data_IF_154832882110
#
_entry.id   IF_154832882110
#
_cell.length_a   1.000
_cell.length_b   1.000
_cell.length_c   1.000
_cell.angle_alpha   90.00
_cell.angle_beta   90.00
_cell.angle_gamma   90.00
#
_symmetry.space_group_name_H-M   'P 1'
#
loop_
_entity.id
_entity.type
_entity.pdbx_description
1 polymer ?
#
# COMPACT_ATOMS: atom_id res chain seq x y z
N UNK A 1 39.67 -23.50 -53.49
CA UNK A 1 40.59 -23.35 -52.07
C UNK A 1 40.51 -21.85 -51.21
N UNK A 2 39.94 -22.18 -50.26
CA UNK A 2 39.33 -20.69 -49.48
C UNK A 2 38.08 -20.40 -49.21
N UNK A 3 37.25 -21.03 -48.71
CA UNK A 3 36.46 -19.86 -47.72
C UNK A 3 35.03 -19.78 -48.26
N UNK A 4 34.05 -20.45 -48.02
CA UNK A 4 32.66 -19.99 -47.82
C UNK A 4 31.99 -21.55 -47.43
N UNK A 5 32.01 -21.54 -46.14
CA UNK A 5 31.32 -22.28 -44.94
C UNK A 5 31.43 -21.65 -43.77
N UNK A 6 30.67 -21.25 -43.30
CA UNK A 6 30.60 -20.70 -41.81
C UNK A 6 29.19 -19.47 -41.28
N UNK A 7 27.89 -19.75 -41.76
CA UNK A 7 26.74 -19.04 -41.36
C UNK A 7 25.34 -19.66 -41.70
N UNK A 8 25.35 -21.38 -41.18
CA UNK A 8 24.78 -22.08 -41.50
C UNK A 8 23.55 -22.55 -40.18
N UNK A 9 24.88 -23.04 -39.55
CA UNK A 9 24.56 -23.37 -37.65
C UNK A 9 23.81 -22.67 -36.94
N UNK A 10 23.29 -21.68 -36.97
CA UNK A 10 22.10 -20.71 -36.03
C UNK A 10 20.45 -21.00 -36.81
N UNK A 11 20.14 -21.68 -37.79
CA UNK A 11 18.97 -22.12 -38.12
C UNK A 11 18.03 -23.32 -37.96
N UNK A 12 18.09 -24.39 -36.78
CA UNK A 12 17.85 -25.31 -36.49
C UNK A 12 17.75 -25.75 -34.94
N UNK A 13 17.13 -24.91 -34.42
CA UNK A 13 16.92 -25.24 -32.65
C UNK A 13 15.75 -24.48 -32.56
N UNK A 14 14.99 -23.54 -33.12
CA UNK A 14 13.55 -23.40 -32.36
C UNK A 14 12.17 -23.87 -33.00
N UNK A 15 12.15 -25.48 -33.23
CA UNK A 15 11.11 -26.35 -33.52
C UNK A 15 11.12 -27.02 -32.23
N UNK A 16 10.97 -26.55 -31.07
CA UNK A 16 9.93 -27.00 -30.14
C UNK A 16 9.70 -26.45 -28.80
N UNK A 17 8.87 -25.60 -28.51
CA UNK A 17 7.71 -25.80 -27.77
C UNK A 17 6.35 -25.53 -27.91
N UNK A 18 5.99 -26.16 -29.11
CA UNK A 18 4.67 -26.27 -29.52
C UNK A 18 4.02 -27.79 -29.48
N UNK A 19 4.66 -28.52 -29.29
CA UNK A 19 4.22 -29.86 -28.35
C UNK A 19 3.93 -30.18 -27.22
N UNK A 20 3.42 -28.82 -26.27
CA UNK A 20 2.83 -28.65 -25.55
C UNK A 20 1.35 -28.77 -25.48
N UNK A 21 0.44 -29.40 -26.70
CA UNK A 21 -0.55 -29.68 -26.71
C UNK A 21 -1.42 -31.13 -27.72
N UNK A 22 -0.64 -31.53 -28.00
CA UNK A 22 -0.86 -32.94 -28.87
C UNK A 22 -0.60 -33.74 -28.01
N UNK A 23 -0.69 -34.23 -26.84
CA UNK A 23 0.03 -34.87 -25.85
C UNK A 23 -0.99 -35.60 -24.99
N UNK A 24 -2.68 -35.47 -25.26
CA UNK A 24 -3.28 -35.47 -24.39
C UNK A 24 -4.00 -36.88 -23.74
N UNK A 25 -3.39 -38.09 -23.86
CA UNK A 25 -3.76 -39.17 -23.73
C UNK A 25 -2.70 -40.25 -22.70
N UNK A 26 -1.78 -39.78 -22.59
CA UNK A 26 -0.42 -40.89 -22.66
C UNK A 26 0.51 -40.90 -21.22
N UNK A 27 0.03 -40.06 -19.96
CA UNK A 27 0.55 -40.04 -18.92
C UNK A 27 0.49 -40.25 -17.78
N UNK A 28 -0.33 -41.46 -17.27
CA UNK A 28 -0.62 -41.88 -16.23
C UNK A 28 0.39 -42.86 -16.08
N UNK A 29 1.52 -42.21 -15.33
CA UNK A 29 2.34 -43.09 -14.39
C UNK A 29 2.14 -42.34 -13.28
N UNK A 30 2.19 -42.93 -12.29
CA UNK A 30 1.64 -42.52 -10.56
C UNK A 30 2.90 -41.09 -10.20
N UNK A 31 4.29 -40.92 -11.05
CA UNK A 31 5.03 -39.95 -10.52
C UNK A 31 5.76 -38.86 -11.59
N UNK A 32 4.52 -38.33 -12.79
CA UNK A 32 4.61 -37.34 -13.63
C UNK A 32 3.92 -36.34 -12.88
N UNK A 33 2.72 -36.56 -12.49
CA UNK A 33 1.87 -35.30 -12.23
C UNK A 33 2.55 -34.56 -11.04
N UNK A 34 3.25 -35.15 -10.22
CA UNK A 34 3.91 -34.26 -9.05
C UNK A 34 5.18 -33.42 -9.90
N UNK A 35 5.52 -34.15 -10.41
CA UNK A 35 6.81 -32.96 -10.85
C UNK A 35 6.07 -32.26 -12.27
N UNK A 36 5.24 -32.34 -12.69
CA UNK A 36 4.45 -31.01 -13.79
C UNK A 36 3.64 -30.54 -12.73
N UNK A 37 3.15 -30.85 -11.54
CA UNK A 37 2.38 -29.56 -10.45
C UNK A 37 3.66 -28.99 -10.26
N UNK A 38 4.66 -29.31 -9.53
CA UNK A 38 5.82 -28.58 -9.20
C UNK A 38 6.88 -27.96 -10.48
N UNK A 39 6.20 -28.31 -11.57
CA UNK A 39 7.34 -27.41 -12.86
C UNK A 39 5.99 -26.40 -12.71
N UNK A 40 4.43 -26.63 -12.87
CA UNK A 40 3.54 -25.46 -13.26
C UNK A 40 3.54 -24.86 -11.75
N UNK A 41 3.65 -24.85 -10.88
CA UNK A 41 3.37 -24.30 -9.21
C UNK A 41 5.29 -23.30 -9.19
N UNK A 42 6.18 -23.63 -10.05
CA UNK A 42 7.70 -22.89 -10.01
C UNK A 42 7.19 -22.06 -11.13
N UNK A 43 6.92 -22.00 -12.47
CA UNK A 43 6.49 -21.30 -13.30
C UNK A 43 5.23 -19.87 -12.81
N UNK A 44 4.40 -20.95 -12.44
CA UNK A 44 3.69 -19.66 -11.82
C UNK A 44 4.42 -18.75 -10.67
N UNK A 45 5.41 -19.42 -9.69
CA UNK A 45 5.94 -18.56 -8.73
C UNK A 45 6.77 -17.68 -9.16
N UNK A 46 7.17 -18.21 -10.30
CA UNK A 46 8.61 -16.82 -11.46
C UNK A 46 7.77 -15.60 -11.82
N UNK A 47 6.77 -16.02 -12.50
CA UNK A 47 5.72 -15.34 -13.37
C UNK A 47 5.23 -14.30 -11.72
N UNK A 48 4.60 -14.89 -11.33
CA UNK A 48 4.34 -13.57 -10.00
C UNK A 48 5.61 -12.79 -9.04
N UNK A 49 6.49 -13.60 -9.00
CA UNK A 49 7.60 -13.12 -8.69
C UNK A 49 7.88 -11.58 -9.71
N UNK A 50 8.17 -12.48 -10.72
CA UNK A 50 8.67 -11.07 -12.00
C UNK A 50 7.22 -10.27 -11.91
N UNK A 51 6.20 -10.28 -11.80
CA UNK A 51 5.12 -9.25 -11.75
C UNK A 51 4.85 -8.70 -10.56
N UNK A 52 5.37 -8.87 -8.97
CA UNK A 52 5.56 -8.05 -7.99
C UNK A 52 6.34 -7.26 -8.24
N UNK A 53 7.52 -7.76 -9.27
CA UNK A 53 8.81 -6.77 -8.58
C UNK A 53 8.47 -5.65 -9.66
N UNK A 54 7.43 -6.08 -10.94
CA UNK A 54 7.49 -4.40 -11.18
C UNK A 54 6.46 -3.44 -10.39
N UNK A 55 7.03 -2.98 -9.44
CA UNK A 55 6.30 -1.95 -9.03
C UNK A 55 5.58 -0.72 -9.13
N UNK A 56 6.17 -0.26 -10.17
CA UNK A 56 5.10 0.97 -11.75
C UNK A 56 4.13 -0.05 -11.75
N UNK A 57 2.89 0.45 -11.60
CA UNK A 57 1.80 0.67 -11.97
C UNK A 57 1.48 0.53 -13.57
N UNK A 58 1.68 1.30 -14.41
CA UNK A 58 2.27 1.41 -15.45
C UNK A 58 2.81 0.34 -16.50
N UNK A 59 3.79 0.15 -16.32
CA UNK A 59 4.42 -1.18 -16.42
C UNK A 59 3.73 -2.17 -15.98
N UNK A 60 3.21 -2.85 -15.60
CA UNK A 60 2.17 -3.85 -15.26
C UNK A 60 0.94 -3.74 -16.21
N UNK A 61 0.43 -2.49 -16.84
CA UNK A 61 -0.76 -2.58 -17.96
C UNK A 61 0.48 -2.86 -19.13
N UNK A 62 0.91 -2.64 -19.46
CA UNK A 62 2.05 -2.69 -20.67
C UNK A 62 2.16 -4.04 -20.83
N UNK A 63 2.60 -5.09 -19.70
CA UNK A 63 3.00 -6.60 -19.28
C UNK A 63 1.26 -7.51 -19.68
N UNK A 64 0.04 -6.64 -18.94
CA UNK A 64 -1.20 -7.62 -19.14
C UNK A 64 -1.62 -7.31 -20.94
N UNK A 65 -0.97 -6.22 -21.53
CA UNK A 65 -1.79 -6.01 -22.91
C UNK A 65 -0.67 -6.73 -23.88
N UNK A 66 0.50 -6.95 -23.20
CA UNK A 66 1.42 -7.96 -24.16
C UNK A 66 1.09 -9.36 -24.35
N UNK A 67 0.52 -9.83 -23.03
CA UNK A 67 0.17 -10.77 -22.78
C UNK A 67 -1.36 -11.22 -23.74
N UNK A 68 -2.32 -10.15 -23.21
CA UNK A 68 -3.13 -10.38 -24.51
C UNK A 68 -3.35 -9.92 -25.71
N UNK A 69 -1.87 -9.61 -26.32
CA UNK A 69 -1.42 -9.83 -27.72
C UNK A 69 -1.31 -10.74 -28.18
N UNK A 70 -0.26 -11.52 -26.92
CA UNK A 70 0.13 -12.57 -26.98
C UNK A 70 -1.09 -13.84 -27.43
N UNK A 71 -2.21 -13.86 -26.26
CA UNK A 71 -3.55 -15.28 -26.54
C UNK A 71 -3.83 -14.84 -27.62
N UNK A 72 -4.50 -13.07 -28.33
CA UNK A 72 -4.88 -13.48 -29.26
C UNK A 72 -4.40 -13.76 -30.95
N UNK A 73 -3.02 -13.46 -30.74
CA UNK A 73 -2.25 -14.03 -31.52
C UNK A 73 -2.75 -15.62 -32.06
N UNK A 74 -2.00 -16.28 -30.94
CA UNK A 74 -2.41 -17.77 -30.42
C UNK A 74 -3.52 -17.62 -30.91
N UNK A 75 -4.92 -17.28 -30.92
CA UNK A 75 -5.88 -17.93 -31.09
C UNK A 75 -6.31 -17.19 -32.26
N UNK A 76 -5.94 -16.73 -33.00
CA UNK A 76 -6.27 -16.25 -34.44
C UNK A 76 -5.59 -17.12 -35.04
N UNK A 77 -4.37 -17.76 -34.80
CA UNK A 77 -3.73 -18.92 -35.40
C UNK A 77 -4.40 -20.68 -35.52
N UNK A 78 -5.09 -20.36 -33.96
CA UNK A 78 -5.92 -21.46 -34.02
C UNK A 78 -7.29 -21.77 -34.65
N UNK A 79 -7.78 -20.02 -35.36
CA UNK A 79 -8.82 -19.94 -35.91
C UNK A 79 -8.85 -20.03 -37.58
N UNK A 80 -7.25 -20.06 -37.87
CA UNK A 80 -7.19 -20.46 -38.99
C UNK A 80 -7.15 -18.95 -39.66
N UNK A 81 -7.24 -17.44 -39.03
CA UNK A 81 -7.41 -16.21 -39.31
C UNK A 81 -6.09 -15.12 -40.27
N UNK A 82 -6.16 -16.27 -41.46
CA UNK A 82 -4.47 -15.69 -42.59
C UNK A 82 -4.29 -14.16 -42.50
N UNK A 83 -5.28 -12.94 -42.53
CA UNK A 83 -4.96 -11.92 -42.33
C UNK A 83 -4.62 -11.10 -41.06
N UNK A 84 -5.17 -12.24 -40.09
CA UNK A 84 -5.59 -11.23 -38.85
C UNK A 84 -3.93 -11.95 -37.92
N UNK A 85 -3.64 -13.14 -38.43
CA UNK A 85 -2.40 -13.90 -37.83
C UNK A 85 -1.19 -13.41 -38.69
N UNK A 86 -1.53 -12.45 -39.94
CA UNK A 86 -0.37 -12.42 -40.25
C UNK A 86 0.36 -10.79 -39.19
N UNK A 87 -0.94 -10.13 -39.33
CA UNK A 87 -0.75 -9.01 -38.41
C UNK A 87 -0.56 -9.15 -37.18
N UNK A 88 -1.02 -9.71 -36.76
CA UNK A 88 -1.24 -9.98 -35.14
C UNK A 88 0.30 -10.49 -34.80
N UNK A 89 1.34 -11.75 -35.39
CA UNK A 89 2.35 -12.51 -35.57
C UNK A 89 3.76 -10.94 -35.74
N UNK A 90 3.29 -10.01 -36.50
CA UNK A 90 4.38 -9.17 -36.69
C UNK A 90 4.19 -7.89 -35.76
N UNK A 91 2.93 -7.45 -35.24
CA UNK A 91 2.61 -6.98 -34.22
C UNK A 91 3.05 -7.19 -32.75
N UNK A 92 3.06 -8.87 -32.27
CA UNK A 92 3.31 -9.53 -31.35
C UNK A 92 5.12 -9.56 -31.25
N UNK A 93 5.81 -9.68 -32.26
CA UNK A 93 7.33 -9.35 -32.46
C UNK A 93 7.79 -8.17 -32.66
N UNK A 94 7.18 -6.90 -33.45
CA UNK A 94 7.36 -5.85 -32.82
C UNK A 94 7.15 -5.15 -31.58
N UNK A 95 6.55 -5.78 -30.36
CA UNK A 95 5.58 -5.16 -29.13
C UNK A 95 7.20 -5.93 -28.08
N UNK A 96 7.48 -7.56 -28.77
CA UNK A 96 8.40 -7.74 -28.36
C UNK A 96 9.88 -7.24 -27.86
N UNK A 97 9.98 -6.73 -28.80
CA UNK A 97 11.33 -6.15 -29.38
C UNK A 97 11.42 -4.79 -28.18
N UNK A 98 10.24 -3.98 -28.77
CA UNK A 98 9.39 -2.36 -27.72
C UNK A 98 10.04 -2.48 -26.53
N UNK A 99 9.43 -3.73 -25.67
CA UNK A 99 8.72 -4.67 -24.21
C UNK A 99 10.37 -4.39 -23.95
N UNK A 100 11.51 -4.79 -24.68
CA UNK A 100 12.65 -5.39 -24.59
C UNK A 100 13.74 -4.20 -24.08
N UNK A 101 13.56 -3.21 -25.07
CA UNK A 101 14.23 -1.59 -24.91
C UNK A 101 13.49 -1.77 -24.03
N UNK A 102 12.57 -0.95 -23.72
CA UNK A 102 12.00 -0.36 -22.17
C UNK A 102 12.10 -0.93 -20.93
N UNK A 103 12.30 -2.61 -21.04
CA UNK A 103 12.28 -3.11 -19.64
C UNK A 103 13.81 -2.85 -19.17
N UNK A 104 14.76 -2.38 -20.03
CA UNK A 104 16.57 -2.68 -19.73
C UNK A 104 16.56 -1.99 -18.32
N UNK A 105 16.14 -0.60 -18.53
CA UNK A 105 16.26 -0.07 -17.17
C UNK A 105 15.95 -1.21 -15.58
N UNK A 106 14.95 -1.92 -15.64
CA UNK A 106 13.93 -2.42 -14.76
C UNK A 106 14.97 -4.20 -14.81
N UNK A 107 14.93 -4.44 -15.83
CA UNK A 107 15.96 -5.80 -15.51
C UNK A 107 17.27 -5.66 -15.08
N UNK A 108 17.76 -4.51 -15.80
CA UNK A 108 19.13 -4.38 -14.16
C UNK A 108 19.25 -4.24 -13.13
N UNK A 109 17.84 -3.35 -12.53
CA UNK A 109 17.57 -2.97 -11.28
C UNK A 109 17.36 -4.68 -10.59
N UNK A 110 16.37 -5.54 -11.42
CA UNK A 110 16.42 -6.74 -10.63
C UNK A 110 17.35 -7.30 -10.78
N UNK A 111 18.45 -7.21 -11.77
CA UNK A 111 19.71 -8.17 -11.41
C UNK A 111 20.67 -7.64 -10.29
N UNK A 112 20.66 -6.36 -10.20
CA UNK A 112 21.26 -5.58 -8.95
C UNK A 112 20.74 -6.27 -7.74
N UNK A 113 19.32 -6.01 -7.14
CA UNK A 113 18.97 -6.21 -6.18
C UNK A 113 18.91 -8.13 -5.80
N UNK A 114 18.57 -9.13 -6.91
CA UNK A 114 19.64 -10.48 -6.96
C UNK A 114 20.73 -10.39 -6.39
N UNK A 115 21.91 -9.62 -7.09
CA UNK A 115 23.08 -10.13 -6.79
C UNK A 115 23.57 -8.93 -5.21
N UNK A 116 22.77 -8.36 -4.78
CA UNK A 116 22.91 -7.80 -3.60
C UNK A 116 21.81 -9.38 -2.12
N UNK A 117 21.44 -10.11 -3.12
CA UNK A 117 20.71 -10.79 -1.53
C UNK A 117 19.33 -10.44 -1.16
N UNK A 118 19.05 -8.80 -1.44
CA UNK A 118 17.92 -8.73 -1.05
C UNK A 118 16.50 -9.69 -1.46
N UNK A 119 16.43 -10.96 -1.96
CA UNK A 119 15.50 -11.69 -2.20
C UNK A 119 14.19 -11.44 -1.43
N UNK A 120 14.86 -11.55 -0.15
CA UNK A 120 13.17 -11.68 1.10
C UNK A 120 12.67 -10.21 0.84
N UNK A 121 13.34 -9.00 0.35
CA UNK A 121 12.52 -7.83 0.39
C UNK A 121 11.88 -7.73 -1.14
N UNK A 122 11.79 -8.53 -1.90
CA UNK A 122 10.97 -8.69 -3.21
C UNK A 122 10.36 -9.65 -3.03
N UNK A 123 10.01 -10.75 -2.40
CA UNK A 123 8.96 -11.45 -1.97
C UNK A 123 8.29 -11.23 -0.58
N UNK A 124 8.61 -9.95 0.14
CA UNK A 124 7.58 -9.23 0.59
C UNK A 124 6.80 -8.92 -0.48
N UNK A 125 5.34 -9.32 -0.68
CA UNK A 125 4.40 -7.91 -1.11
C UNK A 125 4.65 -6.49 -0.83
N UNK A 126 4.64 -6.07 -1.84
CA UNK A 126 4.18 -4.50 -1.35
C UNK A 126 3.04 -4.14 -0.85
N UNK A 127 2.66 -5.12 0.15
CA UNK A 127 1.74 -4.20 0.97
C UNK A 127 2.49 -2.88 1.54
N UNK A 128 1.93 -2.04 0.67
CA UNK A 128 2.07 -0.81 1.67
C UNK A 128 2.31 -1.41 2.73
N UNK A 129 3.22 -1.57 3.16
CA UNK A 129 3.91 -1.04 4.95
C UNK A 129 3.68 -0.31 5.23
N UNK A 130 2.51 -0.32 5.87
CA UNK A 130 1.88 0.95 6.95
C UNK A 130 3.46 0.79 7.66
N UNK A 131 4.03 2.43 7.12
CA UNK A 131 5.28 2.40 7.87
C UNK A 131 4.72 2.04 10.01
N UNK A 132 6.21 1.56 10.59
CA UNK A 132 5.71 1.54 11.98
C UNK A 132 5.63 2.64 12.34
N UNK A 133 4.61 3.15 13.15
CA UNK A 133 3.94 4.20 14.08
C UNK A 133 5.46 5.35 14.40
N UNK A 134 6.14 4.32 14.65
CA UNK A 134 7.87 4.95 15.32
C UNK A 134 8.35 5.56 14.06
N UNK A 135 8.37 5.05 12.52
CA UNK A 135 9.25 5.93 11.67
C UNK A 135 8.76 7.07 11.24
N UNK A 136 6.84 7.25 11.01
CA UNK A 136 6.46 8.16 10.22
C UNK A 136 6.39 9.13 11.88
N UNK A 137 6.33 9.07 13.12
CA UNK A 137 6.70 9.82 14.28
C UNK A 137 8.20 10.36 14.15
N UNK A 138 9.16 9.62 13.96
CA UNK A 138 10.49 10.36 13.68
C UNK A 138 10.60 11.50 12.93
N UNK A 139 10.17 10.89 11.76
CA UNK A 139 10.11 12.05 10.51
C UNK A 139 9.48 13.29 10.98
N UNK A 140 8.22 13.49 11.65
CA UNK A 140 7.44 14.61 12.06
C UNK A 140 8.38 15.40 13.25
N UNK A 141 8.91 14.58 14.17
CA UNK A 141 9.64 14.73 15.54
C UNK A 141 10.87 15.40 14.96
N UNK A 142 11.65 15.53 14.12
CA UNK A 142 12.90 15.67 13.71
C UNK A 142 12.44 17.13 12.60
N UNK A 143 11.78 16.49 11.90
CA UNK A 143 11.01 18.04 11.25
C UNK A 143 10.55 19.35 12.21
N UNK A 144 9.64 18.20 12.95
CA UNK A 144 9.31 19.72 14.47
C UNK A 144 10.52 20.25 15.05
N UNK A 145 11.44 19.95 15.24
CA UNK A 145 12.55 19.85 15.98
C UNK A 145 13.66 21.03 14.56
N UNK A 146 13.91 21.03 13.99
CA UNK A 146 14.13 21.85 13.05
C UNK A 146 13.63 23.35 12.69
N UNK A 147 12.65 23.00 12.56
CA UNK A 147 11.66 23.93 12.64
C UNK A 147 11.57 24.76 13.58
N UNK A 148 11.70 23.94 14.66
CA UNK A 148 11.56 25.34 16.08
C UNK A 148 13.22 25.83 16.26
N UNK A 149 14.21 25.09 16.01
CA UNK A 149 15.40 26.10 16.02
C UNK A 149 15.53 26.86 14.92
N UNK A 150 14.92 26.85 13.49
CA UNK A 150 14.94 27.76 12.79
C UNK A 150 14.06 28.63 13.22
N UNK A 151 12.73 28.74 13.90
CA UNK A 151 11.81 29.72 14.57
C UNK A 151 10.72 29.53 13.04
N UNK A 152 11.12 28.33 12.72
CA UNK A 152 10.22 28.97 11.38
C UNK A 152 8.74 28.21 12.14
N UNK A 153 7.43 29.06 11.37
CA UNK A 153 6.50 28.80 11.83
C UNK A 153 5.40 27.55 11.43
N UNK A 154 4.95 26.34 12.01
CA UNK A 154 4.53 25.50 11.26
C UNK A 154 3.19 24.89 11.87
N UNK A 155 2.34 24.41 11.16
CA UNK A 155 0.95 23.94 11.94
C UNK A 155 0.80 22.96 11.10
N UNK A 156 0.34 22.04 11.77
CA UNK A 156 0.39 20.35 11.70
C UNK A 156 -1.00 19.60 12.13
N UNK A 157 -2.01 19.53 11.10
CA UNK A 157 -2.99 18.41 12.02
C UNK A 157 -2.73 17.02 11.62
N UNK A 158 -2.74 16.29 12.60
CA UNK A 158 -2.79 14.94 12.62
C UNK A 158 -4.17 14.08 13.11
N UNK A 159 -4.59 13.06 12.14
CA UNK A 159 -5.65 12.50 12.71
C UNK A 159 -5.62 11.42 13.25
N UNK A 160 -6.09 11.20 14.45
CA UNK A 160 -5.88 9.89 15.16
C UNK A 160 -6.86 9.10 15.03
N UNK A 161 -8.06 9.10 14.18
CA UNK A 161 -8.40 7.39 14.52
C UNK A 161 -9.51 7.81 13.01
N UNK A 162 -10.77 8.90 12.92
CA UNK A 162 -11.34 8.91 11.93
C UNK A 162 -10.84 9.91 11.03
N UNK A 163 -11.10 9.91 9.56
CA UNK A 163 -10.49 11.06 8.65
C UNK A 163 -11.72 12.57 9.20
N UNK A 164 -10.85 13.44 8.61
CA UNK A 164 -11.93 14.69 9.05
C UNK A 164 -12.30 14.97 7.72
N UNK A 165 -13.47 15.54 7.99
CA UNK A 165 -14.41 16.09 6.82
C UNK A 165 -14.03 17.14 6.13
N UNK A 166 -13.77 17.39 5.54
CA UNK A 166 -13.54 18.47 4.40
C UNK A 166 -14.23 20.01 4.98
N UNK A 167 -15.45 19.48 5.01
CA UNK A 167 -16.63 20.64 5.80
C UNK A 167 -16.02 21.31 6.95
N UNK A 168 -15.10 20.56 7.62
CA UNK A 168 -14.74 21.58 8.89
C UNK A 168 -13.84 22.20 8.85
N UNK A 169 -13.00 22.09 7.57
CA UNK A 169 -11.84 22.75 7.31
C UNK A 169 -12.89 24.62 6.45
N UNK A 170 -11.97 25.75 6.78
CA UNK A 170 -12.40 26.98 6.00
C UNK A 170 -12.08 27.19 4.67
N UNK A 171 -10.69 26.05 4.42
CA UNK A 171 -10.68 26.19 3.06
C UNK A 171 -9.75 24.86 2.71
N UNK A 172 -10.00 23.48 1.80
CA UNK A 172 -9.34 22.32 2.45
C UNK A 172 -8.00 22.36 1.68
N UNK A 173 -7.51 23.80 1.04
CA UNK A 173 -5.87 23.42 0.50
C UNK A 173 -5.54 22.84 -0.66
N UNK A 174 -4.02 22.22 -0.80
CA UNK A 174 -3.72 21.90 -2.15
C UNK A 174 -3.65 20.58 -1.85
N UNK A 175 -3.76 19.62 -2.72
CA UNK A 175 -4.05 17.86 -2.17
C UNK A 175 -2.45 17.72 -2.48
N UNK A 176 -1.86 17.10 -1.91
CA UNK A 176 -0.17 16.45 -2.09
C UNK A 176 -0.31 14.86 -2.32
N UNK A 177 -0.93 14.43 -1.43
CA UNK A 177 -1.26 13.05 -1.18
C UNK A 177 0.17 12.20 -1.48
N UNK A 178 0.93 13.43 -0.70
CA UNK A 178 2.57 12.54 -0.03
C UNK A 178 3.31 11.76 0.58
N UNK A 179 3.93 11.42 0.52
CA UNK A 179 4.80 10.41 1.80
C UNK A 179 4.94 11.25 2.60
N UNK A 180 5.30 11.43 3.91
CA UNK A 180 5.69 11.77 5.44
C UNK A 180 7.10 11.59 5.07
N UNK A 181 7.72 13.15 4.96
CA UNK A 181 9.17 12.90 4.70
C UNK A 181 9.19 14.44 5.98
N UNK A 182 10.49 14.01 6.57
CA UNK A 182 11.46 15.27 6.96
C UNK A 182 11.54 16.68 6.03
N UNK A 183 11.97 16.35 4.77
CA UNK A 183 12.74 17.53 4.06
C UNK A 183 11.50 18.05 3.54
N UNK A 184 10.47 17.26 3.25
CA UNK A 184 8.97 17.95 2.91
C UNK A 184 7.88 18.61 3.54
N UNK A 185 8.66 18.23 5.23
CA UNK A 185 7.65 19.40 6.03
C UNK A 185 8.17 20.39 6.15
N UNK A 186 9.73 20.28 5.91
CA UNK A 186 10.36 21.87 6.30
C UNK A 186 10.09 22.35 4.64
N UNK A 187 10.13 21.52 3.71
CA UNK A 187 9.88 22.64 2.56
C UNK A 187 8.89 22.98 2.47
N UNK A 188 7.48 22.25 2.84
CA UNK A 188 6.29 23.47 2.99
C UNK A 188 6.21 24.20 3.98
N UNK A 189 6.87 24.62 4.95
CA UNK A 189 6.84 25.35 6.17
C UNK A 189 7.86 26.56 5.56
N UNK A 190 8.43 26.51 4.75
CA UNK A 190 9.42 27.74 4.14
C UNK A 190 9.03 28.74 4.14
N UNK A 191 9.02 29.79 4.65
CA UNK A 191 8.57 31.27 3.96
C UNK A 191 9.09 31.65 2.53
N UNK A 192 9.22 31.01 2.08
CA UNK A 192 9.59 31.43 0.60
C UNK A 192 8.43 30.56 -0.23
N UNK A 193 7.77 29.67 0.48
CA UNK A 193 6.84 28.93 -0.92
C UNK A 193 5.43 29.26 -0.72
N UNK A 194 4.44 28.92 -1.75
CA UNK A 194 3.38 29.23 -1.63
C UNK A 194 2.52 28.26 -0.41
N UNK A 195 2.89 27.50 -0.12
CA UNK A 195 2.33 26.05 0.57
C UNK A 195 2.13 26.46 2.24
N UNK A 196 3.11 27.39 2.58
CA UNK A 196 3.81 27.46 4.26
C UNK A 196 2.45 28.44 4.84
N UNK A 197 2.04 29.00 4.49
CA UNK A 197 0.13 29.55 4.36
C UNK A 197 -0.54 28.46 4.70
N UNK A 198 -0.82 28.20 6.12
CA UNK A 198 -1.97 27.50 6.07
C UNK A 198 -1.32 26.12 7.38
N UNK A 199 -2.24 25.09 7.28
CA UNK A 199 -2.10 23.86 8.17
C UNK A 199 -1.80 22.22 6.87
N UNK A 200 -1.17 21.35 7.45
CA UNK A 200 -0.67 20.32 6.78
C UNK A 200 -1.81 19.21 7.38
N UNK A 201 -2.46 18.72 6.49
CA UNK A 201 -3.02 17.87 6.79
C UNK A 201 -2.17 16.50 6.76
N UNK A 202 -1.98 15.39 7.54
CA UNK A 202 -1.43 14.07 8.02
C UNK A 202 -2.72 13.26 8.24
N UNK A 203 -2.62 12.37 7.49
CA UNK A 203 -3.29 11.18 7.88
C UNK A 203 -2.53 9.65 7.51
N UNK A 204 -2.56 9.37 8.93
CA UNK A 204 -1.08 7.94 8.88
C UNK A 204 -0.01 8.54 8.73
N UNK A 205 0.00 7.76 7.24
CA UNK A 205 1.96 8.17 6.39
C UNK A 205 1.65 9.15 5.51
N UNK A 206 1.05 10.01 5.37
CA UNK A 206 0.67 10.47 4.29
C UNK A 206 0.27 11.89 4.55
N UNK A 207 1.00 13.02 3.82
CA UNK A 207 0.12 13.89 3.73
C UNK A 207 -0.61 14.21 2.53
N UNK A 208 -1.82 14.56 3.39
CA UNK A 208 -3.13 14.58 2.30
C UNK A 208 -3.30 15.77 1.46
N UNK A 209 -3.00 17.20 2.47
CA UNK A 209 -3.24 18.38 1.88
C UNK A 209 -2.16 19.04 2.16
N UNK A 210 -1.67 21.00 2.35
CA UNK A 210 -1.03 21.10 2.43
C UNK A 210 -1.84 22.76 2.54
N UNK A 211 -1.36 23.85 3.00
CA UNK A 211 -2.47 25.07 2.94
C UNK A 211 -3.78 25.22 3.35
N UNK A 212 -4.21 24.61 4.20
CA UNK A 212 -5.26 24.25 4.46
C UNK A 212 -5.64 25.28 5.50
N UNK A 213 -6.63 25.89 5.46
CA UNK A 213 -6.98 27.18 6.31
C UNK A 213 -8.19 26.62 7.11
N UNK A 214 -7.85 26.75 8.61
CA UNK A 214 -8.52 26.07 9.58
C UNK A 214 -9.37 27.19 10.04
N UNK A 215 -10.45 26.59 10.79
CA UNK A 215 -11.19 28.01 11.80
C UNK A 215 -10.50 28.14 12.92
N UNK A 216 -10.57 29.96 13.92
CA UNK A 216 -10.11 30.02 14.40
C UNK A 216 -10.75 29.59 15.83
N UNK A 217 -10.63 29.45 17.23
CA UNK A 217 -10.95 30.03 17.84
C UNK A 217 -11.56 31.10 18.66
N UNK A 218 -12.53 31.38 18.88
CA UNK A 218 -13.32 32.18 19.74
C UNK A 218 -12.93 32.12 21.60
N UNK A 219 -12.87 30.95 22.06
CA UNK A 219 -12.31 30.99 23.27
C UNK A 219 -11.07 32.25 23.49
N UNK A 220 -11.24 33.16 25.05
CA UNK A 220 -10.05 33.46 25.13
C UNK A 220 -8.90 33.34 25.24
N UNK A 221 -8.31 33.06 24.61
CA UNK A 221 -6.83 32.24 24.21
C UNK A 221 -6.33 33.87 24.94
N UNK A 222 -5.18 33.37 25.42
CA UNK A 222 -4.35 34.70 25.82
C UNK A 222 -3.60 35.34 25.00
N UNK A 223 -3.71 36.55 25.25
CA UNK A 223 -3.40 37.73 24.23
C UNK A 223 -1.91 37.86 23.76
N UNK A 224 -1.43 36.78 24.01
CA UNK A 224 -0.08 36.26 23.45
C UNK A 224 -0.37 34.69 22.34
N UNK A 225 -1.45 34.52 21.84
CA UNK A 225 -1.05 33.72 21.24
C UNK A 225 -1.68 34.26 19.53
N UNK A 226 -0.38 33.77 18.39
CA UNK A 226 -0.77 33.92 17.51
C UNK A 226 -2.02 33.27 16.67
N UNK A 227 -1.71 33.38 15.21
CA UNK A 227 -2.86 32.49 14.54
C UNK A 227 -3.11 31.38 14.32
N UNK A 228 -2.28 31.14 13.86
CA UNK A 228 -1.99 29.31 13.92
C UNK A 228 -1.75 28.93 15.00
N UNK A 229 -1.94 29.36 16.58
CA UNK A 229 -2.43 28.83 17.41
C UNK A 229 -3.65 28.61 18.12
N UNK A 230 -4.31 29.63 17.45
CA UNK A 230 -5.73 29.98 17.82
C UNK A 230 -6.51 29.03 16.37
N UNK A 231 -5.75 28.78 15.29
CA UNK A 231 -6.69 27.28 14.58
C UNK A 231 -5.96 26.14 14.80
N UNK A 232 -5.30 25.89 15.61
CA UNK A 232 -5.12 24.91 16.08
C UNK A 232 -5.92 25.03 17.03
N UNK A 233 -6.35 25.25 18.15
CA UNK A 233 -7.49 25.11 19.07
C UNK A 233 -8.94 25.01 18.42
N UNK A 234 -9.13 25.80 16.99
CA UNK A 234 -10.35 26.07 16.51
C UNK A 234 -10.89 24.64 15.70
N UNK A 235 -9.66 24.06 15.53
CA UNK A 235 -9.98 22.84 14.61
C UNK A 235 -10.42 21.81 15.73
N UNK A 236 -9.37 21.71 16.80
CA UNK A 236 -9.52 20.74 17.36
C UNK A 236 -10.83 20.86 18.98
N UNK A 237 -11.18 21.66 18.62
CA UNK A 237 -12.81 22.06 18.98
C UNK A 237 -13.78 21.65 18.87
N UNK A 238 -13.78 21.53 17.24
CA UNK A 238 -14.79 21.36 16.29
C UNK A 238 -14.81 19.45 16.44
N UNK A 239 -13.16 19.25 16.55
CA UNK A 239 -13.16 17.54 15.78
C UNK A 239 -12.06 17.16 17.00
N UNK A 240 -12.92 16.12 17.49
CA UNK A 240 -12.48 15.13 18.77
C UNK A 240 -11.45 14.28 18.41
N UNK A 241 -11.43 13.76 17.03
CA UNK A 241 -10.41 12.88 16.19
C UNK A 241 -8.98 13.40 15.60
N UNK A 242 -8.52 14.62 16.45
CA UNK A 242 -7.66 15.35 15.81
C UNK A 242 -6.83 16.08 16.55
N UNK A 243 -5.69 15.83 16.36
CA UNK A 243 -4.66 16.45 17.36
C UNK A 243 -3.78 17.34 16.10
N UNK A 244 -3.41 18.43 16.98
CA UNK A 244 -2.32 19.59 16.06
C UNK A 244 -1.07 19.78 16.86
N UNK A 245 -0.13 19.88 15.70
CA UNK A 245 1.38 20.19 16.82
C UNK A 245 1.51 21.76 16.13
N UNK A 246 2.01 22.81 16.59
CA UNK A 246 2.36 24.47 15.91
C UNK A 246 3.60 24.54 17.22
N UNK A 247 4.62 25.22 15.61
CA UNK A 247 5.92 26.05 16.15
C UNK A 247 5.23 27.10 16.20
N UNK A 248 5.57 28.03 16.75
CA UNK A 248 5.90 29.85 16.76
C UNK A 248 6.82 29.95 15.86
N UNK A 249 6.50 30.88 15.40
CA UNK A 249 7.40 31.88 14.10
C UNK A 249 8.66 32.86 15.08
N UNK A 250 7.78 33.39 16.22
CA UNK A 250 8.10 34.32 17.22
C UNK A 250 9.23 33.61 18.02
N UNK A 251 8.49 32.60 18.47
CA UNK A 251 9.50 31.82 19.99
C UNK A 251 10.08 30.36 19.58
N UNK A 252 9.94 30.07 18.56
CA UNK A 252 10.45 28.92 18.38
C UNK A 252 9.72 27.71 18.92
N UNK A 253 8.59 27.89 19.90
CA UNK A 253 8.39 27.61 21.15
C UNK A 253 7.17 26.01 20.52
N UNK A 254 7.34 25.20 20.75
CA UNK A 254 6.81 23.66 20.48
C UNK A 254 5.48 23.61 21.21
N UNK A 255 4.14 23.14 20.74
CA UNK A 255 2.88 23.38 21.18
C UNK A 255 1.56 22.41 20.59
N UNK A 256 0.97 21.54 21.56
CA UNK A 256 0.33 20.64 20.87
C UNK A 256 -0.76 21.07 21.34
N UNK A 257 -2.17 21.14 20.26
CA UNK A 257 -3.25 21.56 20.61
C UNK A 257 -4.25 19.85 20.70
N UNK A 258 -5.00 19.72 21.41
CA UNK A 258 -6.10 18.49 21.64
C UNK A 258 -7.45 19.34 21.92
N UNK A 259 -8.39 19.05 21.50
CA UNK A 259 -10.03 18.90 22.29
C UNK A 259 -9.71 20.37 22.84
N UNK A 260 -9.22 21.34 21.90
CA UNK A 260 -9.58 23.12 22.28
C UNK A 260 -8.67 22.97 23.27
N UNK A 261 -7.82 22.81 24.11
CA UNK A 261 -6.22 22.59 24.91
C UNK A 261 -5.29 23.07 24.21
N UNK A 262 -4.95 23.34 24.79
CA UNK A 262 -3.26 24.07 24.12
C UNK A 262 -1.67 23.75 25.12
N UNK A 263 -1.31 22.68 25.10
CA UNK A 263 -0.11 22.35 25.94
C UNK A 263 1.16 22.71 25.27
N UNK A 264 1.78 23.32 26.49
CA UNK A 264 3.06 24.51 25.91
C UNK A 264 3.75 24.90 27.09
N UNK A 265 5.00 25.60 27.10
CA UNK A 265 5.85 24.46 25.90
C UNK A 265 6.13 23.42 25.96
N UNK A 266 6.28 22.55 25.35
CA UNK A 266 7.37 21.47 24.95
C UNK A 266 8.41 20.79 23.88
N UNK A 267 9.05 20.18 24.70
CA UNK A 267 10.42 19.60 24.24
C UNK A 267 10.50 18.61 23.18
N UNK A 268 11.14 18.63 22.22
CA UNK A 268 10.95 17.53 21.17
C UNK A 268 10.70 15.81 21.59
N UNK A 269 11.67 15.80 22.60
CA UNK A 269 11.81 14.20 23.27
C UNK A 269 9.68 14.03 24.11
N UNK A 270 9.52 15.43 24.76
CA UNK A 270 8.28 14.99 25.07
C UNK A 270 7.17 15.50 24.53
N UNK A 271 7.27 16.21 23.25
CA UNK A 271 6.54 15.57 21.75
C UNK A 271 6.47 14.30 21.56
N UNK A 272 7.75 13.77 21.15
CA UNK A 272 7.14 12.15 20.87
C UNK A 272 6.64 11.00 21.95
N UNK A 273 7.19 11.54 22.72
CA UNK A 273 6.60 10.78 24.01
C UNK A 273 5.09 10.73 24.21
N UNK A 274 3.97 11.89 23.91
CA UNK A 274 2.75 12.48 23.83
C UNK A 274 2.11 11.82 22.49
N UNK A 275 3.32 11.94 21.35
CA UNK A 275 2.62 11.73 20.19
C UNK A 275 2.16 9.70 20.15
N UNK A 276 3.43 9.02 20.46
CA UNK A 276 4.05 7.87 20.08
C UNK A 276 2.80 7.59 21.16
N UNK A 277 2.61 7.86 22.74
CA UNK A 277 1.26 7.47 23.63
C UNK A 277 -0.05 7.08 22.80
N UNK A 278 0.15 8.13 22.19
CA UNK A 278 -1.99 8.60 21.64
C UNK A 278 -1.61 7.91 19.97
N UNK A 279 -1.18 7.94 19.24
CA UNK A 279 -1.34 6.52 18.31
C UNK A 279 -1.05 4.85 18.45
N UNK A 280 -0.35 4.94 19.67
CA UNK A 280 -0.11 3.77 20.14
C UNK A 280 -1.32 3.06 20.66
N UNK A 281 -2.49 3.71 21.49
CA UNK A 281 -3.62 3.44 21.99
C UNK A 281 -4.37 3.58 20.56
N UNK A 282 -4.48 4.22 19.19
CA UNK A 282 -5.62 3.83 18.16
C UNK A 282 -4.89 2.50 17.46
N UNK A 283 -3.96 2.35 17.74
CA UNK A 283 -3.37 0.41 17.09
C UNK A 283 -3.77 -0.09 17.63
N UNK A 284 -3.99 0.30 19.75
CA UNK A 284 -4.71 -1.90 20.44
C UNK A 284 -6.23 -1.40 20.27
N UNK A 285 -7.37 -0.16 20.21
CA UNK A 285 -7.78 -0.02 19.82
C UNK A 285 -8.85 -0.71 18.75
N UNK A 286 -7.79 -0.41 17.37
CA UNK A 286 -8.35 -1.35 16.29
C UNK A 286 -8.07 -2.43 16.42
N UNK A 287 -7.20 -3.15 17.04
CA UNK A 287 -6.80 -4.83 17.72
C UNK A 287 -8.11 -5.04 18.18
N UNK A 288 -8.88 -4.17 18.77
CA UNK A 288 -9.96 -5.10 19.85
C UNK A 288 -11.05 -4.94 19.25
N UNK A 289 -11.57 -5.05 18.03
CA UNK A 289 -12.82 -5.41 17.47
C UNK A 289 -12.97 -6.41 17.80
N UNK A 290 -14.27 -6.96 17.56
CA UNK A 290 -15.26 -8.09 18.78
C UNK A 290 -14.78 -9.71 18.64
N UNK A 291 -13.55 -9.82 19.73
CA UNK A 291 -13.58 -11.54 19.14
C UNK A 291 -14.51 -12.45 19.27
N UNK A 292 -14.68 -12.57 17.83
CA UNK A 292 -16.01 -13.86 17.18
C UNK A 292 -15.57 -14.80 17.56
N UNK A 293 -14.18 -15.08 18.20
CA UNK A 293 -13.87 -16.40 19.25
C UNK A 293 -14.68 -16.82 20.32
N UNK A 294 -15.12 -15.34 20.91
CA UNK A 294 -15.87 -15.86 22.04
C UNK A 294 -17.65 -16.10 21.97
N UNK A 295 -17.78 -15.15 20.91
CA UNK A 295 -19.45 -15.61 20.30
C UNK A 295 -19.28 -16.94 19.61
N UNK A 296 -18.70 -17.48 18.55
CA UNK A 296 -18.65 -19.01 18.44
C UNK A 296 -18.67 -19.78 19.54
N UNK A 297 -18.01 -19.74 20.42
CA UNK A 297 -18.23 -20.81 21.85
C UNK A 297 -19.37 -20.48 22.74
N UNK A 298 -19.67 -19.54 22.46
CA UNK A 298 -21.63 -19.17 23.29
C UNK A 298 -22.89 -20.08 22.31
N UNK A 299 -22.27 -19.72 21.07
CA UNK A 299 -23.44 -20.31 19.99
C UNK A 299 -23.38 -21.61 19.46
N UNK A 300 -21.62 -22.37 19.58
CA UNK A 300 -21.60 -24.07 20.37
C UNK A 300 -22.52 -24.47 21.11
N UNK A 301 -22.84 -23.49 21.69
CA UNK A 301 -23.36 -24.63 23.46
C UNK A 301 -24.92 -24.71 23.17
N UNK A 302 -25.40 -23.35 22.69
CA UNK A 302 -26.83 -23.37 22.32
C UNK A 302 -27.43 -24.02 21.33
N UNK A 303 -26.40 -24.06 20.00
CA UNK A 303 -26.55 -24.46 18.90
C UNK A 303 -26.51 -26.34 19.06
N UNK A 304 -26.02 -26.87 19.78
CA UNK A 304 -26.10 -28.47 20.18
C UNK A 304 -26.82 -28.87 20.90
N UNK A 305 -27.84 -28.15 21.85
CA UNK A 305 -28.79 -28.24 22.66
C UNK A 305 -30.16 -28.38 21.65
N UNK A 306 -30.38 -27.32 20.61
CA UNK A 306 -31.65 -27.15 19.53
C UNK A 306 -30.65 -28.25 18.80
N UNK A 307 -30.02 -28.57 18.29
CA UNK A 307 -30.07 -30.01 17.10
C UNK A 307 -30.37 -31.11 18.00
N UNK A 308 -30.00 -31.52 18.75
CA UNK A 308 -30.39 -32.56 19.80
C UNK A 308 -31.78 -32.38 20.28
N UNK A 309 -32.55 -31.61 20.09
CA UNK A 309 -33.92 -31.19 20.32
C UNK A 309 -34.90 -31.75 19.28
N UNK A 310 -34.06 -31.13 17.88
CA UNK A 310 -34.54 -31.32 16.68
C UNK A 310 -34.18 -33.02 15.88
N UNK A 311 -33.53 -33.56 16.57
CA UNK A 311 -32.70 -34.96 16.20
C UNK A 311 -33.39 -35.91 16.95
N UNK A 312 -34.63 -35.72 17.70
CA UNK A 312 -36.07 -36.73 18.44
C UNK A 312 -35.90 -37.91 17.20
N UNK A 313 -34.81 -38.54 17.40
CA UNK A 313 -35.09 -40.43 16.98
C UNK A 313 -35.78 -41.09 17.62
N UNK A 314 -36.41 -42.22 17.32
CA UNK A 314 -37.69 -42.45 17.53
C UNK A 314 -36.84 -43.90 18.42
N UNK A 315 -37.65 -44.05 19.78
CA UNK A 315 -37.27 -45.01 20.78
C UNK A 315 -37.54 -46.94 20.07
N UNK A 316 -36.42 -47.62 19.80
CA UNK A 316 -36.53 -49.34 19.41
C UNK A 316 -38.04 -49.64 20.62
N UNK A 317 -38.78 -50.00 20.36
CA UNK A 317 -39.66 -50.78 20.67
C UNK A 317 -39.52 -52.38 20.33
N UNK A 318 -39.17 -53.09 21.69
CA UNK A 318 -39.86 -54.56 22.01
C UNK A 318 -40.71 -55.24 20.18
N UNK A 319 -39.66 -56.32 19.43
CA UNK A 319 -40.37 -57.49 19.05
C UNK A 319 -40.80 -58.56 19.90
N UNK A 320 -42.36 -58.75 20.15
CA UNK A 320 -42.36 -60.29 20.58
C UNK A 320 -43.42 -60.81 19.21
N UNK A 321 -43.61 -61.75 19.20
CA UNK A 321 -44.56 -62.69 18.21
C UNK A 321 -44.19 -62.72 16.80
N UNK A 322 -43.81 -64.02 16.16
CA UNK A 322 -44.49 -65.38 16.33
C UNK A 322 -43.19 -66.09 16.75
#
# INVERSE_FOLDING_TARGET
MGYLWTISAWAWSWSLPLKLFDGGRQWIGEGIWLKDAIDIGLVLALTYMVLVLIGERRTLWMVRGFIILMVASALSTRLELRLLSFVLNNLTIGSAVAMAVMLQSEFRRFLEQLGKGEIRKLFQPSRSAIPKPDSVLDEIVDAVKDLSQNRTGALMILETSDPIDERDFTYPGVKLNAEVSKELLQTIFQTATLLHDGAVLIRASRIVAAAVILPLSERTASRKLGTRHRAAMGITERVENCICVVVSEETGSISLAERGTLNRPLTSSKLKELLGSKFSQTVQREAVAPDLRNLSRQLGSQGLALVSRLLRLPPSASRRKK
#
